data_IF_922388254345
#
_entry.id   IF_922388254345
#
_cell.length_a   1.000
_cell.length_b   1.000
_cell.length_c   1.000
_cell.angle_alpha   90.00
_cell.angle_beta   90.00
_cell.angle_gamma   90.00
#
_symmetry.space_group_name_H-M   'P 1'
#
loop_
_entity.id
_entity.type
_entity.pdbx_description
1 polymer ?
#
# COMPACT_ATOMS: atom_id res chain seq x y z
N UNK A 1 8.82 25.11 -0.97
CA UNK A 1 8.04 25.92 0.02
C UNK A 1 8.13 25.16 1.21
N UNK A 2 8.90 25.14 2.53
CA UNK A 2 8.90 24.75 3.29
C UNK A 2 7.65 24.25 4.12
N UNK A 3 7.92 23.34 5.33
CA UNK A 3 6.46 23.00 6.34
C UNK A 3 7.50 23.36 7.79
N UNK A 4 5.88 23.72 8.61
CA UNK A 4 6.14 23.70 9.97
C UNK A 4 6.53 22.33 10.25
N UNK A 5 7.70 22.29 11.36
CA UNK A 5 8.35 21.46 11.97
C UNK A 5 9.49 20.24 11.03
N UNK A 6 9.50 21.28 9.74
CA UNK A 6 11.04 20.61 9.07
C UNK A 6 12.43 20.39 9.67
N UNK A 7 12.96 19.33 9.95
CA UNK A 7 14.35 19.37 10.36
C UNK A 7 15.29 19.14 9.27
N UNK A 8 16.08 19.64 8.56
CA UNK A 8 16.88 19.58 7.67
C UNK A 8 18.75 19.50 8.08
N UNK A 9 19.12 17.96 8.77
CA UNK A 9 20.22 18.39 8.72
C UNK A 9 21.05 16.57 8.79
N UNK A 10 22.78 17.01 8.26
CA UNK A 10 23.42 15.67 8.27
C UNK A 10 23.43 14.50 8.74
N UNK A 11 22.78 14.57 10.09
CA UNK A 11 22.38 13.88 11.34
C UNK A 11 21.48 13.25 11.56
N UNK A 12 20.97 12.37 11.72
CA UNK A 12 19.15 12.00 11.78
C UNK A 12 18.47 12.70 12.44
N UNK A 13 18.00 13.56 11.85
CA UNK A 13 17.03 14.93 12.48
C UNK A 13 16.06 14.54 12.60
N UNK A 14 15.04 13.90 12.14
CA UNK A 14 13.78 13.40 11.93
C UNK A 14 13.47 12.11 12.70
N UNK A 15 13.15 12.31 13.79
CA UNK A 15 12.45 11.00 14.78
C UNK A 15 11.03 10.55 14.92
N UNK A 16 10.73 11.24 14.14
CA UNK A 16 8.83 11.48 14.00
C UNK A 16 8.41 10.84 12.72
N UNK A 17 7.17 10.73 12.59
CA UNK A 17 5.82 10.22 11.56
C UNK A 17 5.65 12.12 11.22
N UNK A 18 5.31 12.65 10.46
CA UNK A 18 4.83 13.77 10.21
C UNK A 18 4.38 13.89 8.76
N UNK A 19 2.93 13.88 9.15
CA UNK A 19 1.79 14.30 8.63
C UNK A 19 1.47 15.43 7.39
N UNK A 20 2.53 15.54 6.23
CA UNK A 20 2.34 17.20 5.29
C UNK A 20 0.90 17.07 5.07
N UNK A 21 0.10 17.82 5.51
CA UNK A 21 -1.35 18.48 4.83
C UNK A 21 -2.09 19.54 4.16
N UNK A 22 -2.93 19.51 3.48
CA UNK A 22 -2.98 20.54 3.00
C UNK A 22 -4.20 21.63 4.29
N UNK A 23 -3.79 23.10 4.41
CA UNK A 23 -4.99 23.93 5.21
C UNK A 23 -4.67 25.13 4.63
N UNK A 24 -5.18 26.09 5.07
CA UNK A 24 -4.96 27.65 4.58
C UNK A 24 -4.40 28.48 5.61
N UNK A 25 -4.22 28.15 7.12
CA UNK A 25 -3.56 28.19 7.86
C UNK A 25 -2.56 27.22 8.97
N UNK A 26 -1.50 27.95 8.67
CA UNK A 26 0.31 27.22 9.01
C UNK A 26 -0.38 26.83 10.26
N UNK A 27 0.05 25.39 10.29
CA UNK A 27 0.23 25.33 11.98
C UNK A 27 0.57 23.84 12.25
N UNK A 28 1.27 23.56 13.63
CA UNK A 28 2.14 22.13 13.66
C UNK A 28 0.99 21.40 14.56
N UNK A 29 0.31 20.18 14.28
CA UNK A 29 -0.58 19.63 15.09
C UNK A 29 0.04 18.13 15.88
N UNK A 30 -0.25 18.10 17.00
CA UNK A 30 0.46 16.92 18.25
C UNK A 30 -0.23 15.67 17.04
N UNK A 31 0.39 14.62 17.32
CA UNK A 31 -0.65 13.45 17.26
C UNK A 31 -1.51 13.01 17.77
N UNK A 32 -1.58 13.33 19.21
CA UNK A 32 -2.93 13.02 20.11
C UNK A 32 -4.03 14.01 19.27
N UNK A 33 -3.81 15.33 18.86
CA UNK A 33 -5.12 15.58 18.25
C UNK A 33 -5.36 15.23 17.15
N UNK A 34 -4.52 14.65 15.93
CA UNK A 34 -4.57 14.09 14.42
C UNK A 34 -5.41 12.46 14.96
N UNK A 35 -5.24 12.43 15.65
CA UNK A 35 -6.22 10.88 16.30
C UNK A 35 -7.67 10.45 16.75
N UNK A 36 -8.00 12.52 17.32
CA UNK A 36 -9.16 12.54 17.68
C UNK A 36 -10.01 13.24 17.31
N UNK A 37 -9.38 13.81 15.85
CA UNK A 37 -10.45 15.19 15.53
C UNK A 37 -11.02 13.87 13.83
N UNK A 38 -12.41 14.23 14.32
CA UNK A 38 -13.00 13.59 12.97
C UNK A 38 -12.72 13.93 11.43
N UNK A 39 -11.67 14.97 11.28
CA UNK A 39 -10.88 15.84 10.11
C UNK A 39 -10.34 15.48 9.68
N UNK A 40 -9.41 14.43 10.09
CA UNK A 40 -8.18 13.57 9.68
C UNK A 40 -8.16 12.30 9.98
N UNK A 41 -7.34 11.46 9.08
CA UNK A 41 -7.82 10.20 8.46
C UNK A 41 -7.25 9.19 9.46
N UNK A 42 -6.59 9.68 10.51
CA UNK A 42 -5.82 8.99 11.49
C UNK A 42 -6.17 8.53 12.80
N UNK A 43 -7.12 8.45 12.63
CA UNK A 43 -8.24 8.09 14.41
C UNK A 43 -7.52 6.46 14.51
N UNK A 44 -7.34 5.57 13.71
CA UNK A 44 -6.80 3.96 13.60
C UNK A 44 -5.51 4.62 14.32
N UNK A 45 -4.44 5.18 14.34
CA UNK A 45 -3.21 5.15 14.80
C UNK A 45 -3.36 5.24 16.44
N UNK A 46 -4.70 5.09 16.97
CA UNK A 46 -4.98 5.76 18.40
C UNK A 46 -4.16 4.10 19.28
N UNK A 47 -4.46 3.21 18.29
CA UNK A 47 -4.00 1.75 18.89
C UNK A 47 -2.62 1.60 19.23
N UNK A 48 -1.86 2.27 18.27
CA UNK A 48 -0.36 2.24 19.07
C UNK A 48 -0.03 3.11 20.21
N UNK A 49 -0.90 3.71 20.88
CA UNK A 49 -0.91 4.55 22.43
C UNK A 49 0.31 5.67 22.03
N UNK A 50 0.28 5.92 23.56
CA UNK A 50 1.11 7.28 23.82
C UNK A 50 2.25 7.47 23.56
N UNK A 51 3.30 6.51 22.86
CA UNK A 51 4.73 6.15 22.88
C UNK A 51 5.08 6.52 21.39
N UNK A 52 3.75 6.54 20.74
CA UNK A 52 3.91 6.48 19.12
C UNK A 52 2.79 7.81 19.13
N UNK A 53 2.10 8.60 19.12
CA UNK A 53 1.59 9.50 19.57
C UNK A 53 2.07 10.67 19.46
N UNK A 54 3.83 10.31 20.61
CA UNK A 54 4.61 11.42 20.85
C UNK A 54 5.06 11.73 19.80
N UNK A 55 5.44 10.60 18.98
CA UNK A 55 6.21 11.03 18.00
C UNK A 55 5.77 11.10 16.46
N UNK A 56 4.53 11.58 16.50
CA UNK A 56 3.94 11.90 15.50
C UNK A 56 3.12 13.36 15.62
N UNK A 57 3.66 13.90 14.44
CA UNK A 57 2.69 15.30 14.14
C UNK A 57 2.72 15.47 13.03
N UNK A 58 1.56 16.13 12.62
CA UNK A 58 0.78 17.29 11.22
C UNK A 58 1.42 18.35 11.03
N UNK A 59 1.72 18.21 10.25
CA UNK A 59 2.13 19.72 9.33
C UNK A 59 1.04 20.20 8.81
N UNK A 60 -0.03 21.18 9.08
CA UNK A 60 -0.68 21.77 7.59
C UNK A 60 -0.19 22.98 7.41
N UNK A 61 -0.16 22.98 5.96
CA UNK A 61 0.45 24.27 5.16
C UNK A 61 -0.46 24.17 3.63
N UNK A 62 -0.34 25.73 3.85
CA UNK A 62 -1.17 26.17 2.24
C UNK A 62 -0.11 25.87 1.12
N UNK A 63 -0.26 24.55 -0.34
CA UNK A 63 0.69 24.47 -1.06
C UNK A 63 -0.12 23.88 -2.18
N UNK A 64 -0.37 23.89 -3.32
CA UNK A 64 -1.14 23.26 -4.19
C UNK A 64 -1.20 21.76 -4.24
N UNK A 65 -0.38 21.37 -4.36
CA UNK A 65 -0.21 20.04 -4.00
C UNK A 65 -0.71 19.05 -3.73
N UNK A 66 -0.46 19.98 -1.71
CA UNK A 66 -1.42 18.84 -0.69
C UNK A 66 -2.62 19.32 -1.46
N UNK A 67 -3.21 19.87 -1.90
CA UNK A 67 -4.37 19.85 -1.92
C UNK A 67 -4.91 18.71 -2.71
N UNK A 68 -4.46 18.00 -3.20
CA UNK A 68 -4.73 16.57 -3.67
C UNK A 68 -3.99 15.36 -3.74
N UNK A 69 -3.29 15.54 -2.33
CA UNK A 69 -1.69 14.72 -1.57
C UNK A 69 -1.75 15.15 -0.41
N UNK A 70 -1.63 14.34 0.60
CA UNK A 70 -1.03 14.62 1.82
C UNK A 70 0.39 13.48 1.80
N UNK A 71 1.33 14.16 1.79
CA UNK A 71 2.58 13.27 1.99
C UNK A 71 2.90 12.84 3.56
N UNK A 72 3.27 11.43 3.86
CA UNK A 72 3.88 11.16 4.98
C UNK A 72 5.51 11.00 5.22
N UNK A 73 6.55 11.78 5.75
CA UNK A 73 7.05 11.84 6.42
C UNK A 73 7.60 11.06 7.41
N UNK A 74 8.71 10.25 7.03
CA UNK A 74 8.97 8.73 8.25
C UNK A 74 9.96 9.14 8.61
N UNK A 75 10.38 8.66 10.18
CA UNK A 75 12.02 8.49 10.31
C UNK A 75 12.72 7.57 9.85
N UNK A 76 13.99 8.12 9.56
CA UNK A 76 15.45 8.13 8.75
C UNK A 76 14.93 6.52 8.86
N UNK A 77 14.91 5.05 7.87
CA UNK A 77 15.68 3.93 8.91
C UNK A 77 17.23 3.72 8.66
N UNK A 78 17.58 3.76 9.53
CA UNK A 78 18.83 4.00 9.98
C UNK A 78 19.75 2.64 9.90
N UNK A 79 21.03 2.62 9.76
CA UNK A 79 21.88 1.38 9.86
C UNK A 79 22.50 1.47 11.31
N UNK A 80 22.10 0.03 11.93
CA UNK A 80 22.57 -0.21 13.16
C UNK A 80 21.67 -0.55 14.37
N UNK A 81 22.08 -1.85 15.05
CA UNK A 81 20.60 -1.74 16.49
C UNK A 81 20.61 -0.67 17.24
N UNK A 82 21.63 0.23 17.58
CA UNK A 82 21.50 1.22 18.43
C UNK A 82 20.62 2.12 18.74
N UNK A 83 19.66 1.88 17.58
CA UNK A 83 18.65 2.73 16.95
C UNK A 83 17.69 2.37 17.07
N UNK A 84 17.50 0.88 16.97
CA UNK A 84 16.39 -0.30 17.39
C UNK A 84 16.14 -0.23 18.70
N UNK A 85 16.68 0.36 19.65
CA UNK A 85 16.87 0.05 20.59
C UNK A 85 16.20 1.30 21.39
N UNK A 86 16.09 2.43 20.47
CA UNK A 86 15.63 3.37 20.70
C UNK A 86 14.17 4.13 21.02
N UNK A 87 13.48 2.96 20.08
CA UNK A 87 11.99 3.06 19.51
C UNK A 87 11.13 2.67 20.45
N UNK A 88 10.40 3.24 21.31
CA UNK A 88 9.73 2.94 22.41
C UNK A 88 7.84 2.46 21.41
N UNK A 89 7.93 2.54 20.65
CA UNK A 89 6.99 1.54 19.97
C UNK A 89 7.13 0.72 18.59
N UNK A 90 6.28 -0.04 18.42
CA UNK A 90 6.23 -1.01 17.26
C UNK A 90 6.34 0.11 15.64
N UNK A 91 7.53 -0.14 15.06
CA UNK A 91 7.71 0.79 14.21
C UNK A 91 7.39 0.41 12.64
N UNK A 92 7.15 -1.28 13.13
CA UNK A 92 6.51 -2.01 11.46
C UNK A 92 5.53 -1.95 11.78
N UNK A 93 4.94 -2.41 12.80
CA UNK A 93 3.49 -2.07 12.49
C UNK A 93 2.68 -0.67 11.94
N UNK A 94 3.62 0.30 12.56
CA UNK A 94 3.15 1.44 12.03
C UNK A 94 3.54 1.70 10.61
N UNK A 95 4.10 1.42 9.98
CA UNK A 95 4.65 1.17 8.43
C UNK A 95 4.00 0.56 7.96
N UNK A 96 3.97 -0.85 8.32
CA UNK A 96 2.58 -1.37 7.75
C UNK A 96 1.32 -0.63 7.84
N UNK A 97 0.65 -0.10 8.37
CA UNK A 97 -0.70 0.92 8.91
C UNK A 97 -0.60 1.83 7.93
N UNK A 98 0.27 2.45 7.42
CA UNK A 98 0.31 3.55 6.60
C UNK A 98 0.72 2.94 5.20
N UNK A 99 1.32 1.65 4.80
CA UNK A 99 1.79 1.22 3.97
C UNK A 99 0.63 0.42 3.33
N UNK A 100 -0.57 -0.10 4.03
CA UNK A 100 -1.82 -0.08 3.81
C UNK A 100 -2.95 0.91 3.12
N UNK A 101 -2.74 1.82 3.17
CA UNK A 101 -3.52 3.22 2.99
C UNK A 101 -2.55 4.03 1.94
N UNK A 102 -1.53 3.88 1.72
CA UNK A 102 -0.92 4.58 1.14
C UNK A 102 -1.09 4.31 -0.45
N UNK A 103 -1.38 5.45 -1.21
CA UNK A 103 -1.55 5.44 -2.46
C UNK A 103 -0.16 4.99 -3.50
N UNK A 104 0.94 5.78 -2.72
CA UNK A 104 2.00 5.49 -3.58
C UNK A 104 3.63 5.10 -2.56
N UNK A 105 4.37 4.64 -2.61
CA UNK A 105 5.22 4.55 -1.54
C UNK A 105 6.53 4.66 -2.21
N UNK A 106 7.30 5.80 -1.50
CA UNK A 106 8.84 5.67 -2.28
C UNK A 106 9.74 5.79 -1.30
N UNK A 107 10.86 4.82 -1.66
CA UNK A 107 11.66 4.13 -1.00
C UNK A 107 13.42 4.89 -1.63
N UNK A 108 13.69 5.84 -0.53
CA UNK A 108 14.91 6.66 -1.14
C UNK A 108 16.33 6.35 -0.87
N UNK A 109 16.91 6.24 -1.85
CA UNK A 109 18.57 5.59 -1.85
C UNK A 109 19.44 6.71 -2.10
N UNK A 110 20.15 6.78 -1.32
CA UNK A 110 21.35 7.76 -1.71
C UNK A 110 22.30 7.06 -2.37
N UNK A 111 22.95 7.79 -3.51
CA UNK A 111 23.76 7.54 -5.14
C UNK A 111 24.92 7.01 -4.54
N UNK A 112 25.31 7.74 -3.31
CA UNK A 112 26.64 7.54 -2.49
C UNK A 112 26.52 6.36 -1.50
N UNK A 113 25.84 6.51 -0.96
CA UNK A 113 25.74 5.46 0.47
C UNK A 113 24.34 4.55 0.19
N UNK A 114 24.75 3.52 -0.80
CA UNK A 114 24.03 1.97 -1.12
C UNK A 114 24.14 0.92 -0.34
N UNK A 115 23.81 1.33 1.06
CA UNK A 115 23.65 0.04 2.02
C UNK A 115 22.34 -0.25 2.75
N UNK A 116 21.95 -1.16 2.19
CA UNK A 116 20.76 -2.03 2.34
C UNK A 116 20.54 -2.72 3.98
N UNK A 117 20.33 -1.80 4.97
CA UNK A 117 20.84 -1.77 6.23
C UNK A 117 19.67 -3.36 6.67
N UNK A 118 20.08 -4.08 7.61
CA UNK A 118 18.89 -5.15 7.88
C UNK A 118 17.44 -4.48 8.63
N UNK A 119 17.75 -3.07 9.07
CA UNK A 119 16.24 -2.57 9.05
C UNK A 119 15.57 -1.71 7.93
N UNK A 120 16.46 -1.63 7.02
CA UNK A 120 15.49 -1.58 5.91
C UNK A 120 15.27 -2.66 4.88
N UNK A 121 15.85 -3.78 5.36
CA UNK A 121 15.35 -4.91 4.85
C UNK A 121 14.12 -5.61 5.18
N UNK A 122 14.18 -5.21 6.85
CA UNK A 122 12.68 -5.77 7.65
C UNK A 122 11.68 -4.88 7.33
N UNK A 123 11.81 -3.35 6.92
CA UNK A 123 10.81 -2.55 5.99
C UNK A 123 10.25 -2.75 4.58
N UNK A 124 11.56 -3.58 3.82
CA UNK A 124 11.23 -3.99 2.56
C UNK A 124 10.16 -5.12 2.85
N UNK A 125 10.31 -5.94 3.88
CA UNK A 125 9.78 -7.24 3.64
C UNK A 125 8.35 -7.21 4.35
N UNK A 126 8.29 -5.85 5.58
CA UNK A 126 6.75 -4.88 5.59
C UNK A 126 5.73 -5.00 4.17
N UNK A 127 6.51 -3.78 2.98
CA UNK A 127 6.12 -3.32 1.91
C UNK A 127 6.14 -4.39 1.24
N UNK A 128 6.52 -5.62 0.81
CA UNK A 128 6.11 -6.18 -0.05
C UNK A 128 4.74 -6.98 -0.25
N UNK A 129 3.92 -6.87 0.28
CA UNK A 129 2.49 -7.05 -0.31
C UNK A 129 1.52 -6.02 -1.07
N UNK A 130 2.79 -4.70 -1.10
CA UNK A 130 2.41 -3.45 -1.30
C UNK A 130 2.91 -3.30 -2.59
N UNK A 131 3.79 -4.17 -3.16
CA UNK A 131 4.95 -3.78 -3.70
C UNK A 131 4.80 -3.32 -5.33
N UNK A 132 3.60 -2.94 -5.86
CA UNK A 132 2.56 -2.57 -6.67
C UNK A 132 2.39 -0.77 -6.71
N UNK A 133 2.75 -0.43 -5.61
CA UNK A 133 2.56 0.74 -5.04
C UNK A 133 4.14 1.67 -4.63
N UNK A 134 5.03 0.59 -4.85
CA UNK A 134 6.59 0.74 -4.64
C UNK A 134 7.24 1.73 -5.49
N UNK A 135 7.30 2.78 -5.61
CA UNK A 135 8.44 3.39 -5.99
C UNK A 135 10.17 3.57 -5.56
N UNK A 136 10.70 3.72 -6.17
CA UNK A 136 12.34 3.57 -5.58
C UNK A 136 12.82 4.93 -6.28
N UNK A 137 13.65 5.81 -5.71
CA UNK A 137 14.53 7.07 -5.81
C UNK A 137 15.70 7.21 -5.74
N UNK A 138 16.24 6.80 -6.09
CA UNK A 138 17.80 6.90 -6.57
C UNK A 138 18.09 8.30 -6.30
N UNK A 139 18.65 9.02 -5.29
CA UNK A 139 19.03 10.73 -4.75
C UNK A 139 20.03 10.85 -5.22
N UNK A 140 20.87 12.13 -5.70
CA UNK A 140 21.82 12.46 -5.44
C UNK A 140 22.60 11.45 -6.55
N UNK A 141 21.94 11.45 -7.87
CA UNK A 141 22.46 11.09 -8.55
C UNK A 141 23.50 11.72 -9.67
N UNK A 142 23.58 13.40 -9.29
CA UNK A 142 24.20 14.61 -10.05
C UNK A 142 25.42 14.17 -9.03
N UNK A 143 25.84 13.58 -8.34
CA UNK A 143 27.02 13.82 -7.59
C UNK A 143 27.98 12.28 -7.79
N UNK A 144 27.97 11.68 -8.82
CA UNK A 144 28.70 10.77 -9.01
C UNK A 144 28.53 10.65 -10.66
N UNK A 145 29.69 9.89 -11.37
CA UNK A 145 29.76 9.84 -12.71
C UNK A 145 28.74 9.11 -13.50
N UNK A 146 28.56 8.57 -14.91
CA UNK A 146 27.39 7.60 -15.55
C UNK A 146 28.32 6.44 -14.97
N UNK A 147 29.54 5.94 -15.05
CA UNK A 147 29.85 4.78 -14.85
C UNK A 147 29.14 4.25 -13.18
N UNK A 148 29.77 4.77 -12.82
CA UNK A 148 29.32 4.68 -11.16
C UNK A 148 27.67 4.37 -10.99
N UNK A 149 27.13 5.44 -11.38
CA UNK A 149 25.27 5.41 -11.78
C UNK A 149 25.13 4.12 -12.31
N UNK A 150 25.75 3.61 -13.30
CA UNK A 150 24.90 2.12 -13.50
C UNK A 150 25.17 1.10 -12.84
N UNK A 151 26.84 1.20 -12.63
CA UNK A 151 27.01 0.42 -11.13
C UNK A 151 26.34 0.02 -10.00
N UNK A 152 26.17 1.60 -9.42
CA UNK A 152 25.13 1.72 -7.87
C UNK A 152 23.85 1.13 -8.68
N UNK A 153 23.02 1.55 -9.44
CA UNK A 153 22.04 1.42 -10.10
C UNK A 153 22.11 -0.16 -10.27
N UNK A 154 22.89 -0.94 -10.87
CA UNK A 154 23.07 -2.76 -10.71
C UNK A 154 22.89 -3.39 -9.94
N UNK A 155 23.80 -2.77 -9.17
CA UNK A 155 23.89 -3.20 -7.29
C UNK A 155 22.45 -2.90 -6.41
N UNK A 156 21.66 -1.83 -7.04
CA UNK A 156 20.38 -1.81 -5.99
C UNK A 156 19.29 -2.32 -6.72
N UNK A 157 19.41 -2.81 -7.82
CA UNK A 157 18.04 -3.35 -8.71
C UNK A 157 19.21 -5.26 -8.31
N UNK A 158 20.11 -5.39 -8.09
CA UNK A 158 20.20 -6.83 -7.68
C UNK A 158 19.91 -6.92 -6.34
N UNK A 159 19.58 -6.12 -5.42
CA UNK A 159 19.64 -6.07 -3.93
C UNK A 159 18.35 -6.21 -3.72
N UNK A 160 17.39 -5.41 -4.18
CA UNK A 160 16.25 -5.40 -4.60
C UNK A 160 15.23 -6.74 -4.85
N UNK A 161 15.69 -7.17 -5.64
CA UNK A 161 15.38 -8.36 -6.43
C UNK A 161 15.87 -9.68 -5.38
N UNK A 162 16.90 -9.89 -4.87
CA UNK A 162 17.19 -10.55 -3.76
C UNK A 162 16.30 -10.39 -2.64
N UNK A 163 15.88 -8.98 -2.16
CA UNK A 163 14.37 -8.95 -0.62
C UNK A 163 13.33 -9.02 -1.26
N UNK A 164 12.79 -8.45 -2.29
CA UNK A 164 11.61 -8.81 -2.46
C UNK A 164 11.29 -10.07 -3.28
N UNK A 165 11.55 -10.57 -3.85
CA UNK A 165 11.88 -11.79 -4.40
C UNK A 165 10.42 -11.84 -5.27
N UNK A 166 10.34 -10.55 -6.17
CA UNK A 166 8.76 -10.38 -7.00
C UNK A 166 9.76 -11.05 -8.41
N UNK A 167 8.59 -11.41 -9.27
CA UNK A 167 9.50 -11.43 -10.78
C UNK A 167 9.54 -10.16 -11.62
N UNK A 168 8.36 -9.00 -11.01
CA UNK A 168 8.22 -7.40 -11.20
C UNK A 168 9.44 -6.71 -11.06
N UNK A 169 9.96 -6.05 -11.91
CA UNK A 169 10.73 -4.84 -11.61
C UNK A 169 10.44 -3.91 -11.24
N UNK A 170 10.98 -3.16 -10.54
CA UNK A 170 10.57 -1.71 -9.94
C UNK A 170 10.58 -0.57 -10.61
N UNK A 171 9.77 0.62 -10.98
CA UNK A 171 10.43 2.10 -11.30
C UNK A 171 11.09 2.75 -10.32
N UNK A 172 12.79 2.43 -11.07
CA UNK A 172 13.43 3.47 -10.01
C UNK A 172 13.32 5.05 -11.03
N UNK A 173 13.55 5.84 -10.36
CA UNK A 173 13.34 7.31 -10.45
C UNK A 173 14.89 7.86 -10.45
N UNK A 174 15.77 8.26 -10.97
CA UNK A 174 17.02 8.90 -10.65
C UNK A 174 17.10 10.42 -10.92
N UNK A 175 17.44 11.20 -9.97
CA UNK A 175 17.86 12.34 -10.02
C UNK A 175 18.54 13.03 -8.73
N UNK A 176 18.61 14.60 -9.02
CA UNK A 176 18.79 15.22 -7.37
C UNK A 176 17.50 15.98 -6.93
N UNK A 177 17.01 15.19 -6.11
CA UNK A 177 15.58 15.94 -5.53
C UNK A 177 15.64 17.18 -4.77
N UNK A 178 16.46 18.36 -5.04
CA UNK A 178 16.52 19.61 -4.28
C UNK A 178 16.51 20.91 -5.19
N UNK A 179 16.44 21.73 -4.42
CA UNK A 179 16.55 23.22 -4.97
C UNK A 179 17.20 23.81 -5.71
N UNK A 180 18.86 23.21 -5.38
CA UNK A 180 19.87 23.51 -6.53
C UNK A 180 19.87 23.02 -8.03
N UNK A 181 20.82 24.05 -8.58
CA UNK A 181 20.96 23.47 -10.09
C UNK A 181 21.81 22.12 -9.73
N UNK A 182 21.04 21.42 -11.03
CA UNK A 182 21.89 20.14 -10.85
C UNK A 182 23.15 20.51 -11.53
N UNK A 183 23.97 19.40 -10.84
CA UNK A 183 25.97 19.77 -11.46
C UNK A 183 25.82 19.20 -12.83
N UNK A 184 26.51 20.28 -13.34
CA UNK A 184 26.39 19.89 -14.74
C UNK A 184 27.23 18.38 -15.32
N UNK A 185 26.31 17.84 -15.67
CA UNK A 185 26.80 16.64 -15.83
C UNK A 185 26.18 15.58 -17.03
N UNK A 186 26.87 14.85 -17.79
CA UNK A 186 26.40 14.30 -18.88
C UNK A 186 25.26 14.37 -19.04
N UNK A 187 25.07 12.68 -17.55
CA UNK A 187 23.30 12.35 -18.14
C UNK A 187 22.39 13.94 -17.54
N UNK A 188 22.31 14.93 -17.41
CA UNK A 188 21.46 15.87 -16.70
C UNK A 188 20.54 15.65 -17.01
N UNK A 189 20.27 15.41 -18.28
CA UNK A 189 18.93 15.73 -19.59
C UNK A 189 18.36 14.45 -19.13
N UNK A 190 18.95 13.26 -18.30
CA UNK A 190 18.17 11.83 -18.20
C UNK A 190 17.20 12.06 -16.42
N UNK A 191 18.62 12.90 -15.88
CA UNK A 191 18.08 13.24 -14.96
C UNK A 191 17.03 14.22 -14.44
N UNK A 192 16.76 15.24 -15.27
CA UNK A 192 15.42 16.03 -15.48
C UNK A 192 14.27 15.18 -15.97
N UNK A 193 14.44 14.19 -16.80
CA UNK A 193 13.03 13.67 -17.47
C UNK A 193 12.69 12.91 -16.36
N UNK A 194 13.49 11.52 -15.56
CA UNK A 194 13.18 10.87 -15.02
C UNK A 194 12.68 11.81 -13.33
N UNK A 195 12.91 13.07 -13.12
CA UNK A 195 12.25 13.82 -12.50
C UNK A 195 10.86 14.02 -12.29
N UNK A 196 11.02 14.64 -14.05
CA UNK A 196 9.38 15.35 -14.67
C UNK A 196 8.67 13.98 -14.18
N UNK A 197 9.29 12.58 -14.95
CA UNK A 197 8.33 11.75 -15.05
C UNK A 197 7.44 11.53 -13.40
N UNK A 198 8.36 11.69 -12.78
CA UNK A 198 8.47 11.04 -11.06
C UNK A 198 7.11 12.05 -10.63
N UNK A 199 7.17 13.05 -11.18
CA UNK A 199 5.99 14.92 -10.78
C UNK A 199 4.92 14.01 -11.52
N UNK A 200 5.02 13.64 -13.25
CA UNK A 200 3.77 13.40 -14.12
C UNK A 200 3.27 12.37 -13.36
N UNK A 201 3.93 11.47 -12.28
CA UNK A 201 2.85 10.76 -11.84
C UNK A 201 2.30 11.14 -10.57
N UNK A 202 3.03 11.49 -9.39
CA UNK A 202 2.38 12.02 -8.22
C UNK A 202 1.15 12.92 -9.23
N UNK A 203 1.07 14.25 -9.96
CA UNK A 203 0.13 14.89 -9.96
C UNK A 203 -0.99 13.87 -10.33
N UNK A 204 -0.91 13.13 -11.38
CA UNK A 204 -1.53 11.65 -11.73
C UNK A 204 -1.81 10.74 -10.46
N UNK A 205 -1.59 10.66 -9.60
CA UNK A 205 -1.57 10.08 -8.68
C UNK A 205 -3.29 9.74 -8.01
N UNK A 206 -4.17 11.09 -7.55
CA UNK A 206 -5.71 11.26 -7.17
C UNK A 206 -6.19 10.20 -8.02
N UNK A 207 -6.17 10.44 -9.46
CA UNK A 207 -6.75 9.23 -10.34
C UNK A 207 -6.63 8.23 -10.73
N UNK A 208 -5.48 7.51 -10.41
CA UNK A 208 -5.17 6.41 -9.99
C UNK A 208 -5.85 5.56 -9.12
N UNK A 209 -5.53 6.42 -7.91
CA UNK A 209 -6.40 5.61 -6.81
C UNK A 209 -7.34 6.15 -6.37
N UNK A 210 -8.30 6.62 -7.19
CA UNK A 210 -9.58 6.12 -7.02
C UNK A 210 -10.00 4.72 -7.89
N UNK A 211 -9.09 4.48 -9.11
CA UNK A 211 -9.20 3.55 -9.42
C UNK A 211 -9.03 1.87 -8.64
N UNK A 212 -7.62 2.48 -8.10
CA UNK A 212 -7.56 1.63 -7.19
C UNK A 212 -8.24 1.08 -6.31
N UNK A 213 -8.73 2.44 -5.58
CA UNK A 213 -10.12 2.19 -4.53
C UNK A 213 -11.30 1.44 -4.91
N UNK A 214 -11.71 1.51 -6.28
CA UNK A 214 -12.42 0.58 -6.77
C UNK A 214 -12.10 -0.50 -6.93
N UNK A 215 -11.17 -1.11 -7.32
CA UNK A 215 -10.52 -2.76 -7.55
C UNK A 215 -10.53 -3.24 -6.06
N UNK A 216 -9.89 -2.39 -4.89
CA UNK A 216 -9.91 -2.84 -3.16
C UNK A 216 -11.25 -3.28 -3.02
N UNK A 217 -12.08 -2.10 -3.24
CA UNK A 217 -13.90 -2.53 -3.23
C UNK A 217 -14.49 -3.91 -3.73
N UNK A 218 -13.67 -3.84 -4.61
CA UNK A 218 -14.06 -4.66 -5.66
C UNK A 218 -13.47 -6.15 -5.18
N UNK A 219 -12.19 -6.27 -4.67
CA UNK A 219 -11.49 -7.59 -3.75
C UNK A 219 -12.44 -8.12 -2.62
N UNK A 220 -12.37 -6.71 -1.97
CA UNK A 220 -13.17 -6.97 -0.47
C UNK A 220 -14.82 -7.07 -0.93
N UNK A 221 -15.66 -6.90 -1.72
CA UNK A 221 -16.78 -7.48 -1.82
C UNK A 221 -16.74 -8.68 -2.55
N UNK A 222 -15.78 -9.45 -3.63
CA UNK A 222 -15.62 -10.99 -3.53
C UNK A 222 -15.51 -11.64 -2.30
N UNK A 223 -14.55 -11.22 -1.43
CA UNK A 223 -13.77 -11.91 -0.29
C UNK A 223 -15.08 -12.02 1.30
N UNK A 224 -15.97 -10.86 0.69
CA UNK A 224 -17.06 -11.01 1.69
C UNK A 224 -18.16 -11.95 1.06
N UNK A 225 -18.28 -12.16 0.30
CA UNK A 225 -19.48 -13.06 -0.77
C UNK A 225 -19.17 -14.15 0.03
N UNK A 226 -17.74 -14.47 -0.84
CA UNK A 226 -16.94 -15.95 0.07
C UNK A 226 -17.25 -16.37 1.19
N UNK A 227 -16.82 -15.32 1.96
CA UNK A 227 -16.92 -15.51 3.66
C UNK A 227 -18.16 -16.10 3.66
N UNK A 228 -19.84 -15.42 3.50
CA UNK A 228 -20.87 -15.64 3.39
C UNK A 228 -20.98 -16.92 3.18
N UNK A 229 -20.80 -17.38 1.77
CA UNK A 229 -20.99 -18.86 1.39
C UNK A 229 -20.31 -19.93 2.56
N UNK A 230 -19.00 -19.73 2.41
CA UNK A 230 -18.60 -20.42 3.46
C UNK A 230 -19.05 -20.91 4.88
N UNK A 231 -19.32 -19.90 5.55
CA UNK A 231 -20.59 -19.69 6.55
C UNK A 231 -21.78 -20.61 6.34
N UNK A 232 -22.26 -19.88 5.82
CA UNK A 232 -23.68 -20.81 5.41
C UNK A 232 -23.54 -22.38 5.12
N UNK A 233 -22.29 -23.06 4.15
CA UNK A 233 -22.06 -23.97 4.06
C UNK A 233 -21.67 -24.39 5.07
N UNK A 234 -21.01 -24.34 5.83
CA UNK A 234 -20.11 -24.70 6.96
C UNK A 234 -21.41 -25.31 8.39
N UNK A 235 -22.25 -24.20 7.85
CA UNK A 235 -23.47 -24.09 8.76
C UNK A 235 -24.37 -25.42 8.76
N UNK A 236 -24.91 -25.87 6.96
CA UNK A 236 -25.73 -26.69 6.65
C UNK A 236 -24.43 -27.71 7.02
N UNK A 237 -23.62 -28.03 6.65
CA UNK A 237 -23.15 -29.41 7.30
C UNK A 237 -22.95 -30.05 8.28
N UNK A 238 -23.20 -28.74 9.60
CA UNK A 238 -23.66 -29.16 11.32
C UNK A 238 -25.50 -29.70 11.19
N UNK A 239 -25.16 -30.55 12.14
CA UNK A 239 -26.32 -31.40 12.47
C UNK A 239 -27.78 -30.60 13.13
N UNK A 240 -28.54 -30.36 12.96
CA UNK A 240 -29.78 -29.94 13.61
C UNK A 240 -30.37 -30.52 14.79
N UNK A 241 -29.62 -31.99 15.11
CA UNK A 241 -29.69 -32.50 16.00
C UNK A 241 -28.26 -32.04 17.23
N UNK A 242 -28.46 -31.82 18.58
CA UNK A 242 -27.22 -31.62 19.35
C UNK A 242 -26.46 -32.12 19.71
N UNK A 243 -26.18 -33.92 19.67
CA UNK A 243 -25.86 -34.80 19.94
C UNK A 243 -24.90 -34.76 18.73
N UNK A 244 -23.34 -35.03 19.34
CA UNK A 244 -21.88 -35.04 17.94
C UNK A 244 -22.12 -33.45 17.26
N UNK A 245 -22.15 -32.51 17.72
CA UNK A 245 -22.61 -31.49 17.00
C UNK A 245 -20.69 -30.91 17.22
N UNK A 246 -20.02 -31.10 18.28
CA UNK A 246 -18.75 -30.89 18.32
C UNK A 246 -17.86 -31.60 17.68
N UNK A 247 -17.89 -32.83 17.84
CA UNK A 247 -17.20 -33.49 16.42
C UNK A 247 -17.16 -33.73 15.43
N UNK A 248 -18.60 -33.37 14.92
CA UNK A 248 -18.27 -32.90 13.33
C UNK A 248 -17.83 -31.59 13.34
N UNK A 249 -18.47 -30.41 13.75
CA UNK A 249 -17.70 -29.05 13.96
C UNK A 249 -15.90 -29.50 13.94
N UNK A 250 -15.44 -30.10 14.31
CA UNK A 250 -14.02 -30.26 14.69
C UNK A 250 -13.23 -31.31 13.41
N UNK A 251 -14.13 -32.02 12.46
CA UNK A 251 -14.11 -32.65 11.48
C UNK A 251 -13.99 -32.05 10.33
N UNK A 252 -14.80 -30.81 10.50
CA UNK A 252 -15.48 -29.66 9.50
C UNK A 252 -14.10 -29.16 9.30
N UNK A 253 -13.73 -28.59 10.42
CA UNK A 253 -12.27 -27.30 10.63
C UNK A 253 -10.91 -28.56 10.01
N UNK A 254 -11.03 -29.46 10.47
CA UNK A 254 -9.34 -30.44 10.75
C UNK A 254 -9.69 -30.23 8.70
N UNK A 255 -10.99 -30.53 7.60
CA UNK A 255 -11.27 -31.32 6.28
C UNK A 255 -11.68 -29.80 5.95
N UNK A 256 -11.25 -28.58 6.01
CA UNK A 256 -11.59 -27.14 5.91
C UNK A 256 -11.11 -27.08 4.61
N UNK A 257 -9.73 -27.63 3.68
CA UNK A 257 -9.49 -27.54 2.53
C UNK A 257 -10.09 -28.20 1.63
N UNK A 258 -10.66 -29.10 1.80
CA UNK A 258 -11.97 -29.94 1.15
C UNK A 258 -13.11 -29.34 1.16
N UNK A 259 -13.65 -28.41 2.16
CA UNK A 259 -14.78 -28.07 2.39
C UNK A 259 -15.01 -26.66 1.52
N UNK A 260 -13.71 -26.24 1.50
CA UNK A 260 -13.47 -24.84 0.34
C UNK A 260 -13.55 -25.14 -0.96
N UNK A 261 -13.33 -26.06 -1.52
CA UNK A 261 -13.49 -26.86 -2.81
C UNK A 261 -14.89 -27.78 -3.08
N UNK A 262 -15.78 -28.18 -2.23
CA UNK A 262 -16.89 -28.21 -2.49
C UNK A 262 -17.80 -26.84 -2.26
N UNK A 263 -17.54 -25.99 -1.46
CA UNK A 263 -18.53 -24.94 -1.47
C UNK A 263 -18.35 -24.36 -2.44
N UNK A 264 -17.12 -24.02 -3.22
CA UNK A 264 -16.62 -23.70 -4.20
C UNK A 264 -16.82 -23.50 -5.59
N UNK A 265 -17.07 -25.34 -5.56
CA UNK A 265 -17.90 -25.91 -6.97
C UNK A 265 -19.08 -25.55 -6.65
N UNK A 266 -19.75 -26.00 -5.73
CA UNK A 266 -21.29 -25.88 -4.88
C UNK A 266 -21.92 -24.28 -5.73
N UNK A 267 -21.25 -22.92 -5.43
CA UNK A 267 -22.09 -21.75 -5.01
C UNK A 267 -21.22 -21.38 -6.43
N UNK A 268 -20.35 -21.61 -7.12
CA UNK A 268 -19.91 -21.36 -8.65
C UNK A 268 -18.81 -20.03 -7.96
N UNK A 269 -17.89 -20.26 -7.14
CA UNK A 269 -17.43 -19.35 -6.66
C UNK A 269 -15.82 -19.27 -6.96
N UNK A 270 -14.85 -18.56 -7.55
CA UNK A 270 -13.12 -18.84 -7.53
C UNK A 270 -12.55 -19.17 -6.32
N UNK A 271 -11.84 -20.11 -6.34
CA UNK A 271 -11.49 -20.67 -4.96
C UNK A 271 -10.20 -19.77 -4.61
N UNK A 272 -9.45 -19.02 -5.78
CA UNK A 272 -8.95 -18.07 -5.18
C UNK A 272 -8.89 -16.49 -5.02
N UNK A 273 -10.07 -16.52 -4.53
CA UNK A 273 -10.98 -15.81 -3.46
C UNK A 273 -11.27 -16.04 -2.27
N UNK A 274 -10.84 -17.86 -1.78
CA UNK A 274 -11.23 -18.02 -0.69
C UNK A 274 -10.08 -17.71 0.61
N UNK A 275 -10.16 -17.64 1.61
CA UNK A 275 -8.79 -17.48 2.61
C UNK A 275 -8.16 -18.04 2.92
N UNK A 276 -6.66 -17.88 3.22
CA UNK A 276 -5.93 -18.70 3.90
C UNK A 276 -6.20 -19.91 5.18
N UNK A 277 -6.56 -21.22 5.01
CA UNK A 277 -6.49 -22.22 5.51
C UNK A 277 -6.05 -21.84 6.97
N UNK A 278 -4.76 -22.36 7.21
CA UNK A 278 -4.63 -22.11 8.50
C UNK A 278 -4.90 -21.42 9.38
N UNK A 279 -5.26 -19.95 9.11
CA UNK A 279 -5.45 -18.93 9.58
C UNK A 279 -7.15 -18.85 10.02
N UNK A 280 -8.05 -19.41 9.14
CA UNK A 280 -9.19 -19.43 8.76
C UNK A 280 -9.69 -20.64 10.02
N UNK A 281 -9.26 -21.73 9.94
CA UNK A 281 -9.15 -23.01 11.05
C UNK A 281 -9.33 -22.79 12.44
N UNK A 282 -7.83 -21.54 12.70
CA UNK A 282 -7.67 -21.28 14.20
C UNK A 282 -8.69 -20.02 14.64
N UNK A 283 -9.30 -19.33 13.84
CA UNK A 283 -10.34 -18.54 13.75
C UNK A 283 -11.79 -19.31 14.39
N UNK A 284 -11.89 -20.19 13.47
CA UNK A 284 -12.98 -21.13 13.53
C UNK A 284 -13.03 -21.95 15.01
N UNK A 285 -11.90 -22.46 15.27
CA UNK A 285 -11.78 -22.94 16.67
C UNK A 285 -12.06 -22.45 17.88
N UNK A 286 -11.78 -20.69 17.82
CA UNK A 286 -12.22 -19.91 18.62
C UNK A 286 -14.22 -19.65 18.72
N UNK A 287 -14.90 -20.70 17.68
CA UNK A 287 -16.08 -20.55 17.56
C UNK A 287 -16.71 -21.42 18.35
N UNK A 288 -17.86 -21.07 19.11
CA UNK A 288 -18.55 -21.83 20.61
C UNK A 288 -19.21 -23.01 19.05
N UNK A 289 -19.83 -22.70 18.69
CA UNK A 289 -20.99 -23.18 17.69
C UNK A 289 -21.47 -22.75 16.13
N UNK A 290 -21.11 -23.70 15.38
CA UNK A 290 -20.72 -23.21 14.08
C UNK A 290 -22.32 -23.41 13.46
N UNK A 291 -23.25 -24.02 14.42
CA UNK A 291 -24.65 -23.95 14.14
C UNK A 291 -25.47 -22.79 14.83
N UNK A 292 -24.55 -21.90 14.87
CA UNK A 292 -25.22 -20.59 15.35
C UNK A 292 -25.10 -19.74 14.26
N UNK A 293 -24.47 -19.81 13.13
CA UNK A 293 -24.13 -18.66 12.29
C UNK A 293 -25.12 -18.90 11.49
N UNK A 294 -25.41 -16.95 11.01
CA UNK A 294 -26.54 -16.72 10.45
C UNK A 294 -26.82 -17.67 9.44
N UNK A 295 -28.20 -17.68 8.86
CA UNK A 295 -28.32 -18.01 7.35
C UNK A 295 -28.31 -17.27 6.27
N UNK A 296 -27.58 -17.85 5.54
CA UNK A 296 -27.11 -16.86 4.26
C UNK A 296 -29.02 -15.80 3.57
N UNK A 297 -28.76 -14.40 4.12
CA UNK A 297 -29.67 -13.81 3.30
C UNK A 297 -29.87 -13.68 2.12
N UNK A 298 -30.47 -14.30 1.37
CA UNK A 298 -30.89 -13.77 -0.39
C UNK A 298 -30.87 -12.29 -0.88
N UNK A 299 -31.32 -11.72 0.21
CA UNK A 299 -31.97 -10.37 -0.61
C UNK A 299 -29.87 -9.77 -0.71
N UNK A 300 -29.95 -9.79 0.62
CA UNK A 300 -28.14 -8.92 0.92
C UNK A 300 -27.31 -9.81 -0.41
N UNK A 301 -27.83 -11.09 -0.38
CA UNK A 301 -26.30 -11.40 -1.37
C UNK A 301 -26.80 -10.97 -3.42
N UNK A 302 -28.11 -10.92 -3.35
CA UNK A 302 -28.45 -9.73 -4.51
C UNK A 302 -28.16 -8.74 -4.46
N UNK A 303 -28.46 -7.81 -3.16
CA UNK A 303 -28.00 -6.39 -3.32
C UNK A 303 -26.22 -6.52 -3.56
N UNK A 304 -25.55 -6.98 -2.91
CA UNK A 304 -24.03 -7.28 -3.46
C UNK A 304 -24.15 -7.83 -4.22
N UNK A 305 -24.88 -8.75 -5.59
CA UNK A 305 -24.65 -8.52 -6.88
C UNK A 305 -24.67 -7.74 -7.60
N UNK A 306 -25.86 -6.71 -7.61
CA UNK A 306 -26.01 -5.61 -7.87
C UNK A 306 -24.70 -4.53 -8.07
N UNK A 307 -24.24 -4.80 -6.80
CA UNK A 307 -22.77 -3.49 -6.99
C UNK A 307 -21.58 -4.03 -7.86
N UNK A 308 -21.52 -5.73 -8.12
CA UNK A 308 -20.92 -6.07 -9.20
C UNK A 308 -21.74 -5.73 -10.59
N UNK A 309 -22.73 -5.99 -11.39
CA UNK A 309 -23.41 -5.71 -12.13
C UNK A 309 -23.77 -4.22 -12.49
N UNK A 310 -23.75 -3.56 -11.74
CA UNK A 310 -24.49 -2.02 -12.15
C UNK A 310 -23.85 -0.94 -11.30
N UNK A 311 -23.23 -0.81 -9.75
CA UNK A 311 -22.78 -0.06 -9.19
C UNK A 311 -21.11 0.39 -9.79
N UNK A 312 -20.79 -1.31 -9.66
CA UNK A 312 -18.69 -0.71 -10.19
C UNK A 312 -18.56 -0.38 -11.49
N UNK A 313 -19.25 -0.81 -12.60
CA UNK A 313 -19.20 -0.03 -13.75
C UNK A 313 -19.87 1.45 -14.17
N UNK A 314 -20.73 1.67 -13.13
CA UNK A 314 -21.14 2.96 -12.92
C UNK A 314 -19.98 4.08 -12.67
N UNK A 315 -19.37 4.07 -11.34
CA UNK A 315 -18.59 4.40 -10.67
C UNK A 315 -17.07 4.66 -12.19
N UNK A 316 -16.75 2.96 -12.68
CA UNK A 316 -15.75 3.68 -13.54
C UNK A 316 -16.01 4.61 -14.40
N UNK A 317 -16.77 4.43 -14.95
CA UNK A 317 -17.61 5.12 -16.30
C UNK A 317 -17.56 6.75 -15.50
N UNK A 318 -17.86 7.17 -14.79
CA UNK A 318 -18.30 8.58 -13.98
C UNK A 318 -16.86 8.99 -13.72
N UNK A 319 -15.97 8.03 -13.48
CA UNK A 319 -14.45 8.75 -13.17
C UNK A 319 -13.94 8.55 -14.96
N UNK A 320 -14.06 7.89 -15.35
CA UNK A 320 -12.98 8.36 -16.88
C UNK A 320 -14.02 9.49 -17.65
N UNK A 321 -15.05 9.95 -17.12
CA UNK A 321 -16.00 10.67 -17.93
C UNK A 321 -15.46 12.57 -16.99
N UNK A 322 -14.87 12.24 -15.52
CA UNK A 322 -14.16 13.27 -15.43
C UNK A 322 -12.44 13.67 -15.17
N UNK A 323 -12.33 12.86 -16.02
CA UNK A 323 -10.31 12.88 -16.30
C UNK A 323 -11.00 13.29 -18.03
N UNK A 324 -10.41 14.69 -18.50
CA UNK A 324 -10.48 15.06 -19.52
C UNK A 324 -8.89 14.22 -20.28
N UNK A 325 -8.95 13.09 -21.02
CA UNK A 325 -8.10 12.61 -21.97
C UNK A 325 -7.30 13.22 -22.30
N UNK A 326 -6.19 13.61 -22.46
CA UNK A 326 -5.02 14.38 -23.05
C UNK A 326 -5.72 13.24 -25.00
N UNK A 327 -6.56 13.83 -25.87
CA UNK A 327 -6.04 12.73 -27.18
C UNK A 327 -4.57 13.08 -27.37
N UNK A 328 -4.22 11.76 -27.69
CA UNK A 328 -2.61 11.31 -28.02
C UNK A 328 -2.97 11.56 -29.73
N UNK A 329 -2.48 12.67 -29.86
CA UNK A 329 -2.07 12.87 -30.95
C UNK A 329 -1.12 11.41 -31.92
N UNK A 330 -2.22 11.34 -32.56
CA UNK A 330 -1.36 9.99 -33.80
C UNK A 330 -0.94 10.90 -34.85
N UNK A 331 0.59 10.91 -34.37
CA UNK A 331 1.57 11.42 -35.41
C UNK A 331 2.15 9.83 -35.59
N UNK A 332 1.64 9.20 -36.60
CA UNK A 332 1.98 7.96 -37.44
C UNK A 332 4.21 8.17 -37.88
N UNK A 333 4.42 7.46 -37.17
CA UNK A 333 5.27 6.53 -37.85
C UNK A 333 5.40 5.10 -38.28
N UNK A 334 4.95 4.85 -39.90
CA UNK A 334 4.77 3.33 -40.20
C UNK A 334 6.08 2.85 -40.37
N UNK A 335 6.96 1.62 -39.62
CA UNK A 335 7.64 0.97 -40.22
C UNK A 335 7.14 -0.44 -40.29
N UNK A 336 6.63 -0.82 -41.91
CA UNK A 336 6.71 -2.22 -42.34
C UNK A 336 7.86 -2.87 -42.21
N UNK A 337 8.12 -3.88 -41.65
CA UNK A 337 8.87 -4.90 -41.55
C UNK A 337 8.34 -6.07 -41.44
N UNK A 338 8.11 -6.95 -42.52
CA UNK A 338 8.37 -8.39 -43.21
C UNK A 338 9.43 -9.04 -42.21
N UNK A 339 9.16 -9.85 -41.17
CA UNK A 339 10.32 -10.75 -41.32
C UNK A 339 9.86 -12.08 -41.39
N UNK A 340 10.74 -13.07 -42.55
CA UNK A 340 10.82 -14.19 -43.13
C UNK A 340 11.70 -15.17 -41.74
#
# INVERSE_FOLDING_TARGET
KDFPGQRVGPEPTTDRFTAIMHGREEKLLPGHVLVNSDEYPFKGLDTYGNNFLSKMEGAVVDSPILRNVTLIDTPGVLSGEKQRVGRDYDFSSVVSWFAERADMIIVMFDAHKLDISDELKSALDILKPHHDKMRILLNKADSIDTQQLMRVYGALMWSLGKVMMTPEVFRVYMGSFWEGPCRPVEQAALLEREKADLIAELVNLPENAVVRRINELVKRARAVKVHAYIIHYLRKQVPYMYYNRKEKQQKLIMRLPQQFRESAARYSLSLGDYPPVPLYQERLRDVKDIFKFEKLDKKLVYEMEKVFTDHIPKLLKDCTMASPVPEESSSGFGIGGRWR
#
